data_IF_600513621987
#
_entry.id   IF_600513621987
#
_cell.length_a   1.000
_cell.length_b   1.000
_cell.length_c   1.000
_cell.angle_alpha   90.00
_cell.angle_beta   90.00
_cell.angle_gamma   90.00
#
_symmetry.space_group_name_H-M   'P 1'
#
loop_
_entity.id
_entity.type
_entity.pdbx_description
1 polymer ?
#
# COMPACT_ATOMS: atom_id res chain seq x y z
N UNK A 1 -38.80 -58.42 31.85
CA UNK A 1 -38.21 -58.10 30.84
C UNK A 1 -39.04 -56.22 30.86
N UNK A 2 -38.00 -55.88 30.15
CA UNK A 2 -38.10 -54.13 29.47
C UNK A 2 -37.97 -53.03 30.76
N UNK A 3 -37.70 -52.56 30.73
CA UNK A 3 -37.55 -51.04 31.46
C UNK A 3 -37.10 -50.27 30.03
N UNK A 4 -38.06 -49.44 29.83
CA UNK A 4 -37.39 -48.51 28.80
C UNK A 4 -37.11 -47.78 28.90
N UNK A 5 -35.60 -47.28 28.27
CA UNK A 5 -34.86 -45.73 29.20
C UNK A 5 -35.36 -44.44 27.81
N UNK A 6 -36.23 -44.08 28.56
CA UNK A 6 -36.74 -42.44 27.94
C UNK A 6 -35.68 -42.18 27.53
N UNK A 7 -35.09 -41.49 26.20
CA UNK A 7 -33.98 -40.68 26.02
C UNK A 7 -34.40 -39.44 25.75
N UNK A 8 -34.31 -38.12 26.73
CA UNK A 8 -34.47 -36.79 26.92
C UNK A 8 -33.62 -36.13 26.11
N UNK A 9 -33.41 -35.62 24.71
CA UNK A 9 -33.04 -34.92 23.51
C UNK A 9 -33.05 -33.44 23.70
N UNK A 10 -32.14 -33.36 23.78
CA UNK A 10 -31.61 -31.34 24.30
C UNK A 10 -32.64 -30.95 24.37
N UNK A 11 -33.78 -29.67 24.81
CA UNK A 11 -34.11 -28.50 23.98
C UNK A 11 -32.91 -27.63 23.42
N UNK A 12 -33.31 -26.79 22.25
CA UNK A 12 -32.31 -26.12 21.40
C UNK A 12 -31.84 -25.10 22.47
N UNK A 13 -30.90 -24.19 22.52
CA UNK A 13 -30.53 -23.44 23.10
C UNK A 13 -31.41 -22.17 22.65
N UNK A 14 -31.40 -20.85 23.60
CA UNK A 14 -31.94 -19.65 22.84
C UNK A 14 -31.04 -18.68 22.18
N UNK A 15 -29.91 -19.40 21.79
CA UNK A 15 -28.91 -18.52 21.53
C UNK A 15 -28.55 -18.16 20.11
N UNK A 16 -29.03 -19.75 19.76
CA UNK A 16 -28.57 -20.12 18.08
C UNK A 16 -29.67 -19.40 16.93
N UNK A 17 -30.73 -18.54 17.35
CA UNK A 17 -31.88 -18.03 16.75
C UNK A 17 -31.16 -16.37 16.29
N UNK A 18 -30.47 -16.31 17.21
CA UNK A 18 -29.96 -15.03 17.15
C UNK A 18 -29.18 -14.89 16.72
N UNK A 19 -28.18 -15.63 16.60
CA UNK A 19 -26.62 -15.51 15.67
C UNK A 19 -27.24 -16.01 14.13
N UNK A 20 -28.19 -16.69 13.69
CA UNK A 20 -27.99 -16.77 12.59
C UNK A 20 -28.78 -15.82 12.01
N UNK A 21 -29.49 -15.14 12.72
CA UNK A 21 -30.72 -13.77 12.08
C UNK A 21 -29.68 -12.64 11.62
N UNK A 22 -28.51 -12.93 12.61
CA UNK A 22 -27.90 -11.79 12.65
C UNK A 22 -26.85 -12.10 11.59
N UNK A 23 -26.41 -13.37 11.35
CA UNK A 23 -25.83 -13.27 10.14
C UNK A 23 -26.37 -14.06 8.55
N UNK A 24 -27.83 -13.70 8.90
CA UNK A 24 -28.81 -13.44 7.51
C UNK A 24 -28.84 -11.83 7.10
N UNK A 25 -28.97 -11.26 8.18
CA UNK A 25 -28.94 -9.99 8.51
C UNK A 25 -27.77 -9.16 7.87
N UNK A 26 -26.59 -9.70 7.96
CA UNK A 26 -25.07 -9.30 7.46
C UNK A 26 -24.65 -9.72 5.89
N UNK A 27 -24.94 -10.84 5.80
CA UNK A 27 -25.23 -11.40 4.27
C UNK A 27 -26.19 -10.36 3.39
N UNK A 28 -27.64 -10.19 3.88
CA UNK A 28 -28.75 -9.04 3.14
C UNK A 28 -27.65 -8.15 3.00
N UNK A 29 -26.78 -7.24 3.83
CA UNK A 29 -25.85 -6.15 3.83
C UNK A 29 -25.51 -6.08 2.75
N UNK A 30 -24.44 -7.30 3.49
CA UNK A 30 -22.71 -7.44 2.13
C UNK A 30 -23.89 -7.83 0.48
N UNK A 31 -25.07 -8.01 0.57
CA UNK A 31 -25.86 -8.06 -1.12
C UNK A 31 -25.99 -7.02 -1.67
N UNK A 32 -26.64 -6.17 -0.87
CA UNK A 32 -26.65 -4.97 -1.26
C UNK A 32 -25.69 -3.58 -1.43
N UNK A 33 -24.68 -3.63 -0.44
CA UNK A 33 -23.55 -3.04 -0.42
C UNK A 33 -22.40 -4.11 -0.55
N UNK A 34 -21.87 -4.58 -1.92
CA UNK A 34 -20.75 -5.27 -2.11
C UNK A 34 -19.68 -4.40 -1.34
N UNK A 35 -18.73 -4.72 -0.86
CA UNK A 35 -17.43 -3.67 -0.57
C UNK A 35 -17.59 -3.30 -1.80
N UNK A 36 -17.17 -2.32 -1.44
CA UNK A 36 -16.52 -1.55 -3.22
C UNK A 36 -15.05 -2.09 -3.55
N UNK A 37 -14.76 -2.73 -4.31
CA UNK A 37 -13.86 -3.48 -4.80
C UNK A 37 -12.46 -2.50 -4.81
N UNK A 38 -12.20 -1.64 -3.75
CA UNK A 38 -11.17 -0.11 -3.49
C UNK A 38 -9.82 -1.69 -3.74
N UNK A 39 -9.31 -2.23 -2.93
CA UNK A 39 -8.17 -2.90 -2.97
C UNK A 39 -7.95 -3.38 -4.47
N UNK A 40 -8.82 -4.10 -5.51
CA UNK A 40 -8.57 -4.39 -6.92
C UNK A 40 -8.67 -3.57 -7.72
N UNK A 41 -9.23 -2.18 -7.46
CA UNK A 41 -9.14 -0.61 -7.99
C UNK A 41 -8.06 -0.30 -7.80
N UNK A 42 -7.53 -0.19 -6.97
CA UNK A 42 -6.41 0.08 -6.18
C UNK A 42 -4.88 -0.78 -7.06
N UNK A 43 -5.39 -2.05 -6.93
CA UNK A 43 -3.86 -2.94 -7.46
C UNK A 43 -4.64 -3.17 -8.86
N UNK A 44 -5.21 -2.47 -9.60
CA UNK A 44 -5.10 -2.22 -10.91
C UNK A 44 -4.30 -1.14 -11.05
N UNK A 45 -4.85 0.14 -10.66
CA UNK A 45 -3.97 1.60 -10.78
C UNK A 45 -2.82 1.48 -10.40
N UNK A 46 -2.46 0.37 -9.39
CA UNK A 46 -0.49 0.50 -9.35
C UNK A 46 0.08 -0.33 -10.36
N UNK A 47 -0.66 -1.32 -10.92
CA UNK A 47 -0.41 -2.16 -12.25
C UNK A 47 -0.06 -0.98 -13.33
N UNK A 48 -1.15 -0.17 -13.76
CA UNK A 48 -1.07 0.71 -14.47
C UNK A 48 -0.15 1.80 -14.80
N UNK A 49 0.11 2.67 -13.34
CA UNK A 49 1.32 3.07 -13.06
C UNK A 49 2.81 2.85 -12.71
N UNK A 50 2.78 1.93 -12.46
CA UNK A 50 4.22 0.73 -13.17
C UNK A 50 4.46 0.88 -14.66
N UNK A 51 2.88 0.55 -15.58
CA UNK A 51 3.66 -0.04 -16.80
C UNK A 51 3.54 1.51 -17.46
N UNK A 52 3.23 2.30 -17.27
CA UNK A 52 3.12 4.01 -17.59
C UNK A 52 4.54 4.34 -17.57
N UNK A 53 5.02 4.13 -16.15
CA UNK A 53 6.73 4.67 -15.93
C UNK A 53 7.69 3.48 -16.66
N UNK A 54 7.71 2.02 -16.35
CA UNK A 54 8.58 1.44 -17.69
C UNK A 54 8.41 1.89 -19.13
N UNK A 55 7.08 1.96 -19.72
CA UNK A 55 6.79 2.34 -21.03
C UNK A 55 7.73 3.79 -21.36
N UNK A 56 7.23 4.69 -20.81
CA UNK A 56 7.57 5.83 -20.39
C UNK A 56 8.90 6.42 -20.24
N UNK A 57 9.44 5.91 -19.31
CA UNK A 57 11.11 5.70 -18.98
C UNK A 57 11.94 4.82 -19.58
N UNK A 58 11.82 3.86 -20.58
CA UNK A 58 12.29 3.50 -21.74
C UNK A 58 12.02 4.10 -22.74
N UNK A 59 10.57 4.47 -23.28
CA UNK A 59 10.43 5.73 -24.44
C UNK A 59 11.18 6.15 -24.04
N UNK A 60 11.30 7.11 -23.20
CA UNK A 60 12.65 8.43 -23.61
C UNK A 60 13.47 7.85 -23.55
N UNK A 61 14.17 7.07 -22.95
CA UNK A 61 15.61 6.56 -23.34
C UNK A 61 15.55 6.09 -24.40
N UNK A 62 14.75 5.62 -25.31
CA UNK A 62 15.01 5.17 -27.10
C UNK A 62 14.90 6.11 -27.52
N UNK A 63 14.13 7.30 -27.26
CA UNK A 63 13.89 8.33 -28.03
C UNK A 63 15.00 9.00 -28.36
N UNK A 64 15.77 9.47 -27.34
CA UNK A 64 17.30 9.87 -26.79
C UNK A 64 18.02 8.96 -27.71
N UNK A 65 18.20 8.00 -27.34
CA UNK A 65 19.21 7.12 -27.99
C UNK A 65 19.12 7.29 -29.79
N UNK A 66 17.99 7.29 -29.72
CA UNK A 66 17.86 7.16 -31.67
C UNK A 66 18.30 8.11 -31.98
N UNK A 67 17.62 9.59 -31.24
CA UNK A 67 18.42 10.93 -31.67
C UNK A 67 19.90 11.30 -31.77
N UNK A 68 20.38 10.63 -31.26
CA UNK A 68 21.95 10.17 -30.90
C UNK A 68 22.54 9.56 -32.17
N UNK A 69 21.66 8.72 -32.09
CA UNK A 69 22.91 8.01 -33.51
C UNK A 69 22.44 8.51 -34.45
N UNK A 70 21.04 9.25 -34.87
CA UNK A 70 20.77 9.87 -35.84
C UNK A 70 21.93 11.39 -36.20
N UNK A 71 22.18 11.82 -34.89
CA UNK A 71 22.87 13.07 -35.03
C UNK A 71 24.44 12.46 -35.26
N UNK A 72 25.29 11.76 -34.65
CA UNK A 72 26.02 11.24 -34.59
C UNK A 72 26.40 9.75 -35.88
N UNK A 73 25.51 9.50 -36.35
CA UNK A 73 25.66 8.28 -37.58
C UNK A 73 25.59 9.18 -39.05
N UNK A 74 25.23 10.38 -38.72
CA UNK A 74 25.68 11.45 -39.67
C UNK A 74 26.97 11.55 -40.45
N UNK A 75 27.61 11.58 -38.94
CA UNK A 75 29.40 11.67 -39.44
C UNK A 75 30.17 10.64 -39.20
N UNK A 76 29.87 9.66 -39.08
CA UNK A 76 30.52 8.12 -39.37
C UNK A 76 30.02 7.32 -40.49
N UNK A 77 30.52 6.73 -41.62
CA UNK A 77 29.79 6.42 -42.33
C UNK A 77 30.23 4.81 -42.77
N UNK A 78 30.04 4.32 -41.46
CA UNK A 78 30.82 3.14 -41.16
C UNK A 78 29.73 1.82 -40.95
N UNK A 79 27.80 1.96 -40.91
CA UNK A 79 26.89 1.63 -40.63
C UNK A 79 25.78 1.89 -41.14
N UNK A 80 24.93 1.12 -41.88
CA UNK A 80 23.58 1.58 -42.14
C UNK A 80 22.66 1.87 -41.30
N UNK A 81 22.01 3.44 -40.83
CA UNK A 81 20.85 3.68 -39.93
C UNK A 81 20.18 2.42 -39.23
N UNK A 82 19.84 1.46 -40.16
CA UNK A 82 18.60 0.76 -40.03
C UNK A 82 19.12 -0.44 -38.76
N UNK A 83 20.32 -0.75 -39.32
CA UNK A 83 20.92 -1.76 -38.58
C UNK A 83 21.54 -1.32 -36.82
N UNK A 84 21.82 0.15 -36.82
CA UNK A 84 21.86 0.87 -35.54
C UNK A 84 20.82 1.03 -35.24
N UNK A 85 19.67 1.01 -35.59
CA UNK A 85 18.37 1.27 -34.90
C UNK A 85 17.83 -0.13 -34.37
N UNK A 86 18.10 -0.86 -35.12
CA UNK A 86 17.73 -2.01 -34.49
C UNK A 86 18.53 -2.87 -33.29
N UNK A 87 19.81 -2.13 -33.23
CA UNK A 87 20.51 -2.45 -32.15
C UNK A 87 20.17 -2.12 -30.87
N UNK A 88 19.57 -0.65 -30.76
CA UNK A 88 19.23 0.34 -29.72
C UNK A 88 17.63 -0.19 -29.59
N UNK A 89 17.04 -0.97 -30.53
CA UNK A 89 15.41 -1.56 -29.98
C UNK A 89 15.96 -3.15 -29.48
N UNK A 90 17.08 -3.69 -29.55
CA UNK A 90 17.32 -4.67 -29.00
C UNK A 90 17.87 -4.72 -27.38
N UNK A 91 18.37 -3.56 -27.59
CA UNK A 91 19.25 -3.39 -26.29
C UNK A 91 18.01 -2.35 -25.65
N UNK A 92 17.28 -2.06 -25.48
CA UNK A 92 15.86 -1.22 -24.82
C UNK A 92 15.18 -2.66 -24.23
N UNK A 93 15.48 -3.52 -24.99
CA UNK A 93 14.18 -4.96 -24.83
C UNK A 93 14.92 -6.01 -23.81
N UNK A 94 16.18 -5.91 -23.83
CA UNK A 94 16.78 -6.39 -22.83
C UNK A 94 16.65 -5.48 -21.36
N UNK A 95 16.82 -4.32 -20.94
CA UNK A 95 16.44 -3.64 -20.05
C UNK A 95 15.32 -3.62 -19.36
N UNK A 96 14.34 -3.93 -20.33
CA UNK A 96 13.16 -4.19 -20.07
C UNK A 96 13.03 -5.80 -19.32
N UNK A 97 13.23 -6.56 -20.05
CA UNK A 97 13.52 -7.61 -19.25
C UNK A 97 14.18 -7.70 -17.54
N UNK A 98 14.93 -7.45 -18.09
CA UNK A 98 15.97 -7.33 -16.52
C UNK A 98 15.61 -6.80 -15.66
N UNK A 99 14.75 -5.20 -15.92
CA UNK A 99 13.77 -5.36 -15.02
C UNK A 99 12.74 -5.44 -14.82
N UNK A 100 12.08 -6.03 -15.46
CA UNK A 100 10.67 -6.33 -15.09
C UNK A 100 10.85 -7.88 -14.36
N UNK A 101 11.76 -8.82 -14.43
CA UNK A 101 12.09 -9.90 -13.81
C UNK A 101 12.95 -10.05 -12.36
N UNK A 102 13.15 -8.35 -12.23
CA UNK A 102 13.89 -7.82 -11.16
C UNK A 102 13.13 -7.67 -9.88
N UNK A 103 12.13 -6.92 -9.84
CA UNK A 103 10.80 -6.91 -9.49
C UNK A 103 10.26 -7.99 -8.54
N UNK A 104 9.89 -9.28 -9.03
CA UNK A 104 10.04 -10.37 -8.15
C UNK A 104 11.07 -10.98 -6.89
N UNK A 105 12.26 -10.93 -7.46
CA UNK A 105 13.24 -10.77 -6.36
C UNK A 105 13.61 -9.97 -5.89
N UNK A 106 12.86 -8.90 -5.43
CA UNK A 106 12.90 -7.64 -4.49
C UNK A 106 12.19 -8.28 -3.89
N UNK A 107 10.89 -8.50 -3.79
CA UNK A 107 9.47 -9.00 -3.07
C UNK A 107 9.94 -10.41 -2.56
N UNK A 108 10.58 -11.37 -2.64
CA UNK A 108 11.44 -12.49 -2.54
C UNK A 108 12.13 -12.16 -1.26
N UNK A 109 13.13 -11.42 -1.40
CA UNK A 109 13.92 -10.69 -0.65
C UNK A 109 13.85 -9.90 0.46
N UNK A 110 12.57 -9.47 0.48
CA UNK A 110 12.06 -9.04 1.71
C UNK A 110 12.71 -7.25 1.59
N UNK A 111 12.84 -6.49 0.57
CA UNK A 111 13.62 -5.20 0.71
C UNK A 111 12.97 -4.07 0.74
N UNK A 112 11.86 -4.11 0.83
CA UNK A 112 10.43 -3.40 0.73
C UNK A 112 10.20 -2.67 2.62
N UNK A 113 10.83 -4.11 3.66
CA UNK A 113 10.92 -3.45 4.59
C UNK A 113 11.77 -3.33 5.33
N UNK A 114 13.63 -3.54 4.75
CA UNK A 114 14.57 -2.42 4.66
C UNK A 114 14.47 -0.92 5.11
N UNK A 115 15.73 -0.72 6.07
CA UNK A 115 15.74 0.80 5.79
C UNK A 115 16.81 1.18 4.95
N UNK A 116 16.73 2.43 4.84
CA UNK A 116 17.01 3.42 3.83
C UNK A 116 19.08 2.87 3.49
N UNK A 117 19.39 2.83 5.11
CA UNK A 117 21.32 2.47 5.52
C UNK A 117 21.36 0.73 4.76
N UNK A 118 20.40 0.05 4.94
CA UNK A 118 20.29 -1.71 4.62
C UNK A 118 19.92 -1.71 2.92
N UNK A 119 19.23 -0.58 2.40
CA UNK A 119 18.89 -0.82 1.03
C UNK A 119 19.55 -0.27 0.03
N UNK A 120 20.41 1.30 0.25
CA UNK A 120 21.13 2.01 -0.51
C UNK A 120 22.42 0.62 -1.28
N UNK A 121 22.59 0.06 -0.80
CA UNK A 121 24.34 -0.36 -0.92
C UNK A 121 23.96 -1.98 -1.44
N UNK A 122 22.78 -2.48 -1.42
CA UNK A 122 22.28 -3.69 -1.92
C UNK A 122 21.53 -2.89 -3.39
N UNK A 123 21.02 -1.87 -3.34
CA UNK A 123 20.25 -1.38 -4.91
C UNK A 123 21.74 -0.79 -5.35
N UNK A 124 22.89 -0.43 -5.31
CA UNK A 124 23.61 -0.16 -5.71
C UNK A 124 24.49 -0.97 -6.37
N UNK A 125 24.72 -2.42 -5.22
CA UNK A 125 24.99 -3.61 -6.17
C UNK A 125 24.10 -4.26 -7.11
N UNK A 126 22.96 -4.41 -6.74
CA UNK A 126 22.42 -5.33 -8.05
C UNK A 126 22.44 -4.32 -9.11
N UNK A 127 22.24 -3.09 -8.72
CA UNK A 127 22.14 -1.65 -10.43
C UNK A 127 23.61 -2.38 -11.01
N UNK A 128 24.62 -2.29 -10.13
CA UNK A 128 25.82 -2.81 -10.74
C UNK A 128 26.02 -4.03 -11.35
N UNK A 129 25.21 -5.53 -10.61
CA UNK A 129 25.29 -7.01 -11.39
C UNK A 129 24.50 -6.56 -12.67
N UNK A 130 23.44 -5.82 -12.74
CA UNK A 130 22.77 -6.09 -13.89
C UNK A 130 22.71 -5.11 -14.77
N UNK A 131 23.49 -4.35 -14.65
CA UNK A 131 24.31 -3.52 -15.67
C UNK A 131 25.23 -4.41 -16.44
N UNK A 132 25.94 -5.02 -15.34
CA UNK A 132 27.08 -5.75 -16.00
C UNK A 132 26.49 -6.71 -17.09
N UNK A 133 25.44 -7.38 -17.08
CA UNK A 133 24.46 -8.73 -17.69
C UNK A 133 23.90 -8.17 -18.63
N UNK A 134 23.62 -6.71 -18.69
CA UNK A 134 23.03 -5.93 -19.63
C UNK A 134 23.84 -5.45 -20.83
N UNK A 135 25.29 -5.54 -20.44
CA UNK A 135 26.13 -4.87 -21.60
C UNK A 135 26.59 -6.23 -21.67
N UNK A 136 27.00 -6.85 -21.07
CA UNK A 136 27.54 -8.41 -21.53
C UNK A 136 26.55 -8.85 -22.47
N UNK A 137 25.33 -8.86 -22.52
CA UNK A 137 24.51 -9.84 -23.37
C UNK A 137 24.01 -8.93 -24.68
N UNK A 138 24.15 -7.40 -24.43
CA UNK A 138 24.21 -6.39 -25.23
C UNK A 138 25.65 -6.73 -26.50
N UNK A 139 26.45 -6.44 -26.16
CA UNK A 139 27.90 -7.05 -26.49
C UNK A 139 27.95 -8.50 -27.15
N UNK A 140 27.63 -9.49 -26.28
CA UNK A 140 27.56 -10.71 -26.41
C UNK A 140 26.63 -11.08 -28.04
N UNK A 141 25.80 -10.44 -27.61
CA UNK A 141 24.63 -10.61 -28.81
C UNK A 141 25.24 -9.98 -30.27
N UNK A 142 25.63 -8.35 -30.03
CA UNK A 142 25.87 -8.14 -31.15
C UNK A 142 27.12 -8.39 -31.61
N UNK A 143 28.26 -8.94 -31.32
CA UNK A 143 29.23 -9.09 -31.70
C UNK A 143 29.77 -10.70 -32.02
N UNK A 144 29.34 -10.79 -30.99
CA UNK A 144 29.25 -12.69 -30.93
C UNK A 144 28.08 -13.11 -31.65
N UNK A 145 27.20 -13.27 -31.47
CA UNK A 145 26.06 -14.02 -32.37
C UNK A 145 25.99 -13.68 -33.42
N UNK A 146 25.30 -12.11 -33.60
CA UNK A 146 24.97 -11.43 -34.97
C UNK A 146 26.65 -11.13 -35.31
N UNK A 147 27.39 -11.38 -34.93
CA UNK A 147 28.84 -11.28 -35.42
C UNK A 147 29.30 -9.77 -36.45
N UNK A 148 28.67 -8.94 -35.75
CA UNK A 148 29.06 -7.78 -36.82
C UNK A 148 30.37 -6.98 -35.98
N UNK A 149 31.11 -6.55 -37.21
CA UNK A 149 32.68 -6.59 -37.30
C UNK A 149 32.40 -5.06 -36.51
N UNK A 150 33.24 -5.12 -35.65
CA UNK A 150 34.11 -3.90 -34.67
C UNK A 150 34.71 -2.53 -35.57
N UNK A 151 34.12 -1.52 -35.34
CA UNK A 151 33.94 -0.34 -36.68
C UNK A 151 34.38 0.63 -35.87
N UNK A 152 34.17 1.05 -34.40
CA UNK A 152 34.75 1.95 -33.55
C UNK A 152 35.73 2.09 -33.82
N UNK A 153 36.56 3.42 -33.37
CA UNK A 153 37.61 3.64 -33.35
C UNK A 153 38.48 3.50 -32.05
N UNK A 154 37.48 3.13 -31.05
CA UNK A 154 37.68 2.84 -29.62
C UNK A 154 37.78 1.49 -29.59
N UNK A 155 38.69 0.91 -28.33
CA UNK A 155 38.80 -0.39 -27.83
C UNK A 155 37.42 -1.36 -27.55
N UNK A 156 36.92 -2.22 -28.03
CA UNK A 156 35.59 -2.74 -27.17
C UNK A 156 35.82 -2.96 -25.76
N UNK A 157 36.50 -3.07 -25.00
CA UNK A 157 36.81 -3.22 -23.60
C UNK A 157 36.19 -1.90 -23.17
N UNK A 158 37.10 -0.65 -23.75
CA UNK A 158 37.19 0.98 -23.18
C UNK A 158 34.95 1.21 -23.41
N UNK A 159 34.74 1.02 -24.49
CA UNK A 159 32.93 0.99 -24.93
C UNK A 159 32.35 0.40 -23.64
N UNK A 160 32.56 -1.03 -23.71
CA UNK A 160 32.11 -2.11 -22.42
C UNK A 160 32.21 -1.90 -21.67
N UNK A 161 33.06 -0.44 -20.83
CA UNK A 161 33.04 -0.28 -19.49
C UNK A 161 32.43 1.02 -19.90
N UNK A 162 32.22 1.88 -20.58
CA UNK A 162 31.56 2.95 -20.95
C UNK A 162 29.82 2.94 -20.84
N UNK A 163 29.57 1.44 -21.51
CA UNK A 163 28.39 0.96 -21.66
C UNK A 163 27.45 0.47 -19.91
N UNK A 164 29.03 0.03 -19.45
CA UNK A 164 28.18 -0.64 -18.08
C UNK A 164 28.24 0.62 -16.94
N UNK A 165 28.99 1.75 -16.98
CA UNK A 165 28.47 2.88 -16.31
C UNK A 165 27.61 3.60 -16.54
N UNK A 166 26.90 3.68 -17.68
CA UNK A 166 25.58 4.13 -18.37
C UNK A 166 24.46 3.45 -17.70
N UNK A 167 24.82 1.78 -17.85
CA UNK A 167 23.84 1.52 -17.41
C UNK A 167 23.49 1.20 -16.11
N UNK A 168 24.65 1.26 -15.49
CA UNK A 168 24.96 1.44 -13.69
C UNK A 168 23.33 2.97 -13.33
N UNK A 169 23.81 3.75 -13.82
CA UNK A 169 23.45 5.19 -13.87
C UNK A 169 21.37 4.92 -14.19
N UNK A 170 20.97 4.41 -15.07
CA UNK A 170 19.80 4.28 -15.83
C UNK A 170 19.00 3.36 -14.64
N UNK A 171 19.52 2.47 -14.33
CA UNK A 171 19.31 0.96 -13.44
C UNK A 171 19.54 1.88 -12.27
N UNK A 172 20.02 2.40 -11.24
CA UNK A 172 20.15 3.28 -9.96
C UNK A 172 18.72 3.88 -10.17
N UNK A 173 19.06 5.18 -10.98
CA UNK A 173 17.33 6.30 -11.36
C UNK A 173 16.10 4.99 -11.64
N UNK A 174 16.35 3.88 -12.01
CA UNK A 174 14.89 3.13 -12.31
C UNK A 174 14.95 2.57 -11.08
N UNK A 175 15.85 1.84 -9.97
CA UNK A 175 15.63 1.38 -8.52
C UNK A 175 15.19 2.25 -7.53
N UNK A 176 15.88 4.03 -7.79
CA UNK A 176 15.36 4.71 -7.04
C UNK A 176 14.04 5.38 -7.00
N UNK A 177 13.81 5.22 -8.44
CA UNK A 177 11.94 5.46 -8.63
C UNK A 177 11.04 4.22 -7.66
N UNK A 178 11.29 3.23 -8.51
CA UNK A 178 10.66 1.79 -7.97
C UNK A 178 10.21 2.16 -5.67
N UNK A 179 11.71 2.30 -5.59
CA UNK A 179 11.58 2.08 -3.89
C UNK A 179 11.22 3.15 -3.53
N UNK A 180 11.33 4.63 -3.94
CA UNK A 180 10.43 5.63 -4.02
C UNK A 180 9.33 5.90 -3.96
N UNK A 181 8.73 5.29 -5.02
CA UNK A 181 6.75 4.73 -4.77
C UNK A 181 6.32 3.81 -3.88
N UNK A 182 7.22 2.42 -3.01
CA UNK A 182 6.95 2.02 -2.28
C UNK A 182 7.19 2.41 -0.75
N UNK A 183 8.36 3.28 -0.64
CA UNK A 183 8.29 4.00 1.26
C UNK A 183 7.40 4.99 1.08
N UNK A 184 6.99 5.36 -0.22
CA UNK A 184 5.93 6.61 -0.08
C UNK A 184 4.50 5.66 0.11
N UNK A 185 3.76 4.67 -0.55
CA UNK A 185 3.20 3.65 -0.16
C UNK A 185 3.21 3.30 1.12
N UNK A 186 4.17 3.20 1.42
CA UNK A 186 4.46 2.34 3.52
C UNK A 186 3.86 3.82 3.92
N UNK A 187 4.70 5.23 4.09
CA UNK A 187 4.09 6.15 4.36
C UNK A 187 2.97 6.36 4.85
N UNK A 188 2.24 6.64 3.62
CA UNK A 188 0.79 6.78 3.70
C UNK A 188 0.00 5.96 4.32
N UNK A 189 0.20 4.73 4.07
CA UNK A 189 -0.56 3.49 5.16
C UNK A 189 -0.35 3.60 6.80
N UNK A 190 1.26 3.96 6.99
CA UNK A 190 1.70 4.29 8.65
C UNK A 190 0.29 5.41 9.37
N UNK A 191 0.68 6.28 8.15
CA UNK A 191 -0.20 7.70 8.38
C UNK A 191 -1.91 7.44 9.19
N UNK A 192 -2.31 6.72 7.43
CA UNK A 192 -3.58 6.30 8.00
C UNK A 192 -4.04 5.33 9.31
N UNK A 193 -3.14 4.47 9.61
CA UNK A 193 -3.16 3.60 10.24
C UNK A 193 -2.99 4.32 11.69
N UNK A 194 -2.19 5.32 12.13
CA UNK A 194 -1.96 6.28 13.08
C UNK A 194 -3.07 7.01 13.54
N UNK A 195 -3.90 7.82 12.35
CA UNK A 195 -5.44 8.35 12.41
C UNK A 195 -6.34 7.58 12.87
N UNK A 196 -6.09 6.29 12.69
CA UNK A 196 -7.68 5.57 12.82
C UNK A 196 -7.35 4.64 14.27
N UNK A 197 -5.94 4.51 14.97
CA UNK A 197 -5.65 4.67 16.28
C UNK A 197 -6.15 5.43 16.96
N UNK A 198 -5.75 7.01 16.86
CA UNK A 198 -5.99 7.79 17.32
C UNK A 198 -7.64 8.01 17.66
N UNK A 199 -8.42 8.05 16.74
CA UNK A 199 -9.53 7.87 16.44
C UNK A 199 -10.55 7.05 17.18
N UNK A 200 -10.02 5.85 17.43
CA UNK A 200 -10.46 4.43 18.30
C UNK A 200 -10.21 5.21 19.82
N UNK A 201 -9.10 5.48 20.08
CA UNK A 201 -8.77 5.95 21.85
C UNK A 201 -9.86 7.05 22.03
N UNK A 202 -9.72 7.87 21.11
CA UNK A 202 -10.69 9.03 21.42
C UNK A 202 -12.21 8.79 21.31
N UNK A 203 -12.44 7.50 20.78
CA UNK A 203 -14.01 7.06 20.79
C UNK A 203 -14.58 6.12 21.87
N UNK A 204 -13.13 5.12 22.78
CA UNK A 204 -13.08 5.00 23.74
C UNK A 204 -12.97 5.74 25.27
N UNK A 205 -12.53 7.28 24.94
CA UNK A 205 -12.59 7.60 25.73
C UNK A 205 -13.64 8.22 26.02
N UNK A 206 -14.77 9.00 24.72
CA UNK A 206 -15.74 9.35 24.52
C UNK A 206 -17.06 8.64 25.10
N UNK A 207 -16.88 7.07 24.88
CA UNK A 207 -17.52 5.64 25.91
C UNK A 207 -17.35 5.93 26.87
N UNK A 208 -16.13 5.87 27.94
CA UNK A 208 -16.01 6.37 29.04
C UNK A 208 -16.30 7.48 30.22
N UNK A 209 -16.21 8.26 29.18
CA UNK A 209 -17.04 9.81 29.70
C UNK A 209 -18.63 9.51 29.62
N UNK A 210 -19.02 8.89 29.01
CA UNK A 210 -20.31 8.55 28.21
C UNK A 210 -21.01 7.69 29.71
N UNK A 211 -20.07 6.62 30.01
CA UNK A 211 -20.72 5.75 31.34
C UNK A 211 -20.34 6.07 32.57
N UNK A 212 -19.44 7.17 32.92
CA UNK A 212 -19.77 7.51 34.21
C UNK A 212 -21.26 8.36 33.98
N UNK A 213 -22.13 8.47 33.66
CA UNK A 213 -23.35 9.08 33.76
C UNK A 213 -24.09 8.25 33.49
N UNK A 214 -24.46 7.46 34.87
CA UNK A 214 -25.55 6.56 34.71
C UNK A 214 -27.06 7.03 34.63
N UNK A 215 -27.19 6.13 33.60
CA UNK A 215 -29.07 6.59 33.60
C UNK A 215 -29.96 6.54 33.97
N UNK A 216 -29.45 5.01 35.08
CA UNK A 216 -31.02 4.74 35.71
C UNK A 216 -31.15 5.68 37.17
N UNK A 217 -29.89 6.43 37.33
CA UNK A 217 -29.49 7.42 38.25
C UNK A 217 -29.89 8.49 38.50
N UNK A 218 -30.03 8.80 37.04
CA UNK A 218 -31.12 9.91 36.36
C UNK A 218 -32.20 9.45 36.29
N UNK A 219 -32.97 8.17 35.67
CA UNK A 219 -34.56 7.91 35.58
C UNK A 219 -34.87 8.38 37.02
N UNK A 220 -34.05 7.84 38.22
CA UNK A 220 -34.73 7.60 39.71
C UNK A 220 -34.71 8.65 40.23
N UNK A 221 -33.91 9.53 40.17
CA UNK A 221 -33.71 10.98 40.21
C UNK A 221 -34.68 12.22 39.41
N UNK A 222 -35.48 11.89 38.87
CA UNK A 222 -36.66 12.43 37.83
C UNK A 222 -37.97 11.67 38.59
N UNK A 223 -37.66 10.33 38.49
CA UNK A 223 -38.78 10.15 39.30
C UNK A 223 -39.44 10.04 40.45
N UNK A 224 -38.41 10.52 41.28
CA UNK A 224 -38.50 10.87 43.04
C UNK A 224 -38.57 12.10 42.85
N UNK A 225 -38.38 13.21 42.05
CA UNK A 225 -38.64 14.71 41.81
C UNK A 225 -40.07 15.16 41.57
N UNK A 226 -40.59 13.94 40.31
CA UNK A 226 -42.05 14.04 40.19
C UNK A 226 -43.23 13.61 41.40
N UNK A 227 -42.71 12.59 41.96
CA UNK A 227 -43.42 12.48 43.22
C UNK A 227 -43.08 13.71 44.57
N UNK A 228 -42.62 14.09 44.31
CA UNK A 228 -42.12 15.13 45.38
C UNK A 228 -42.65 16.54 44.70
N UNK A 229 -42.81 16.90 43.42
CA UNK A 229 -43.63 18.13 42.80
C UNK A 229 -45.24 17.65 43.32
N UNK A 230 -45.64 16.94 43.16
CA UNK A 230 -47.01 16.30 43.80
C UNK A 230 -47.09 16.51 44.95
N UNK A 231 -46.44 16.53 46.11
CA UNK A 231 -46.32 16.66 47.70
C UNK A 231 -45.53 18.05 48.45
N UNK A 232 -44.95 18.58 47.59
CA UNK A 232 -44.22 19.29 47.99
C UNK A 232 -43.31 20.43 46.97
N UNK A 233 -43.93 21.06 46.23
CA UNK A 233 -43.34 21.93 45.17
C UNK A 233 -42.27 22.84 45.55
N UNK A 234 -42.35 23.96 46.32
CA UNK A 234 -41.19 24.23 47.52
C UNK A 234 -39.98 23.00 46.87
N UNK A 235 -40.09 22.15 47.64
CA UNK A 235 -38.96 21.92 47.91
C UNK A 235 -38.41 20.68 46.66
N UNK A 236 -39.50 20.84 45.75
CA UNK A 236 -39.04 19.93 44.41
C UNK A 236 -38.25 20.84 43.56
N UNK A 237 -38.13 21.98 43.48
CA UNK A 237 -37.64 23.22 43.48
C UNK A 237 -36.07 23.56 43.51
N UNK A 238 -35.84 23.00 44.59
CA UNK A 238 -35.00 23.37 45.26
C UNK A 238 -33.71 21.44 45.35
N UNK A 239 -34.55 20.78 44.47
CA UNK A 239 -34.41 19.36 44.11
C UNK A 239 -33.56 19.27 42.85
N UNK A 240 -34.49 19.78 42.06
CA UNK A 240 -34.06 20.50 40.92
C UNK A 240 -32.87 21.31 40.68
N UNK A 241 -32.93 21.96 41.55
CA UNK A 241 -31.42 23.04 41.13
C UNK A 241 -30.22 22.47 41.93
N UNK A 242 -30.08 21.16 42.93
CA UNK A 242 -29.47 20.32 43.66
C UNK A 242 -28.77 19.31 42.22
N UNK A 243 -29.81 19.08 41.71
CA UNK A 243 -29.74 17.75 40.59
C UNK A 243 -29.10 18.32 39.55
N UNK A 244 -29.41 19.53 39.07
CA UNK A 244 -28.36 19.99 38.15
C UNK A 244 -27.54 20.47 38.38
N UNK A 245 -27.32 21.01 39.40
CA UNK A 245 -25.31 20.93 39.93
C UNK A 245 -24.66 20.25 40.11
N UNK A 246 -25.18 18.85 40.61
CA UNK A 246 -24.50 17.88 40.26
C UNK A 246 -23.99 17.30 38.61
N UNK A 247 -25.43 16.96 38.20
CA UNK A 247 -24.81 16.80 36.47
C UNK A 247 -23.76 17.88 36.13
N UNK A 248 -23.74 19.12 36.65
CA UNK A 248 -22.85 20.36 35.81
C UNK A 248 -21.21 19.92 36.40
N UNK A 249 -21.23 19.65 37.63
CA UNK A 249 -20.13 19.08 38.31
C UNK A 249 -19.79 17.63 37.36
N UNK A 250 -20.52 16.70 37.05
CA UNK A 250 -20.26 15.24 36.77
C UNK A 250 -19.28 15.38 35.11
N UNK A 251 -20.40 16.35 34.81
CA UNK A 251 -19.91 16.72 33.04
C UNK A 251 -18.40 17.36 32.89
N UNK A 252 -18.17 18.65 33.89
CA UNK A 252 -16.80 19.38 33.93
C UNK A 252 -15.92 18.80 34.67
N UNK A 253 -16.01 17.83 35.45
CA UNK A 253 -14.83 17.14 36.43
C UNK A 253 -14.48 15.73 34.82
N UNK A 254 -15.36 15.23 34.25
CA UNK A 254 -14.60 15.00 32.72
C UNK A 254 -13.90 15.60 31.69
N UNK A 255 -13.61 16.86 31.86
CA UNK A 255 -12.73 17.84 31.26
C UNK A 255 -10.84 17.51 31.72
N UNK A 256 -10.81 16.72 32.24
CA UNK A 256 -8.75 17.31 31.88
C UNK A 256 -8.54 15.53 31.18
#
# INVERSE_FOLDING_TARGET
MRAEEATLTPLPRPTDGLADARAGLFRQAMRKHPPVDTAAKLQRAKERLYVLCQVGGWGVFLLMQIGFSQVFAAKEESRSPAVLNAMVVMIIALGLLITHYSRPLFTRWGWKQLSWRALVPRVLATAAGQSLVWSALGYGLTYGLIGLPWTSKYSPALIFTISWFNGCFLLVGWLCLYFFYHLFERLNRLQVEQLRLAASVKEAELRALKSQVNPHFLFNSLNSLRALIDEDAPRAREAVTRLANMLRYSLQSGQL
#
